data_IF_724095746489
#
_entry.id   IF_724095746489
#
_cell.length_a   1.000
_cell.length_b   1.000
_cell.length_c   1.000
_cell.angle_alpha   90.00
_cell.angle_beta   90.00
_cell.angle_gamma   90.00
#
_symmetry.space_group_name_H-M   'P 1'
#
loop_
_entity.id
_entity.type
_entity.pdbx_description
1 polymer ?
#
# COMPACT_ATOMS: atom_id res chain seq x y z
N UNK A 1 -12.87 -11.36 -11.13
CA UNK A 1 -12.35 -11.25 -9.93
C UNK A 1 -10.65 -10.50 -10.33
N UNK A 2 -10.77 -9.60 -9.30
CA UNK A 2 -9.21 -8.79 -9.72
C UNK A 2 -9.26 -8.52 -8.54
N UNK A 3 -7.85 -8.21 -8.24
CA UNK A 3 -7.07 -7.60 -7.11
C UNK A 3 -6.25 -6.17 -7.12
N UNK A 4 -7.01 -5.27 -6.44
CA UNK A 4 -6.31 -3.84 -6.34
C UNK A 4 -5.67 -3.94 -5.34
N UNK A 5 -4.62 -2.97 -4.69
CA UNK A 5 -3.53 -2.30 -4.20
C UNK A 5 -4.23 -0.44 -3.96
N UNK A 6 -4.58 -0.36 -2.84
CA UNK A 6 -4.60 0.81 -2.47
C UNK A 6 -4.33 1.78 -1.67
N UNK A 7 -4.21 2.92 -1.33
CA UNK A 7 -4.29 3.81 -0.10
C UNK A 7 -5.45 4.51 0.38
N UNK A 8 -5.86 4.52 1.51
CA UNK A 8 -7.29 4.91 1.73
C UNK A 8 -6.88 6.76 1.99
N UNK A 9 -7.26 7.82 1.49
CA UNK A 9 -7.26 8.58 1.73
C UNK A 9 -8.42 9.83 2.35
N UNK A 10 -9.49 8.98 2.53
CA UNK A 10 -10.67 9.35 3.64
C UNK A 10 -10.29 9.35 5.45
N UNK A 11 -11.36 9.81 5.62
CA UNK A 11 -10.76 10.08 7.66
C UNK A 11 -11.18 8.71 7.98
N UNK A 12 -10.69 8.18 8.74
CA UNK A 12 -10.79 7.30 9.60
C UNK A 12 -12.25 6.72 10.01
N UNK A 13 -12.03 5.52 9.41
CA UNK A 13 -13.76 4.68 9.06
C UNK A 13 -13.45 3.29 9.10
N UNK A 14 -14.04 2.76 9.31
CA UNK A 14 -14.56 0.95 9.66
C UNK A 14 -14.02 0.66 7.99
N UNK A 15 -13.64 -0.79 7.85
CA UNK A 15 -13.49 -1.23 6.66
C UNK A 15 -14.78 -1.36 5.78
N UNK A 16 -16.27 -1.65 6.77
CA UNK A 16 -17.31 -1.80 5.71
C UNK A 16 -17.89 -0.34 5.11
N UNK A 17 -17.31 1.03 5.75
CA UNK A 17 -17.44 1.97 4.96
C UNK A 17 -16.45 2.18 3.79
N UNK A 18 -15.16 1.67 3.90
CA UNK A 18 -14.18 1.51 2.83
C UNK A 18 -15.04 1.09 1.51
N UNK A 19 -15.76 -0.15 1.85
CA UNK A 19 -16.23 -1.66 0.48
C UNK A 19 -17.02 -0.40 0.34
N UNK A 20 -18.05 -0.01 1.22
CA UNK A 20 -19.23 0.75 1.03
C UNK A 20 -18.81 1.95 -0.11
N UNK A 21 -17.74 2.42 -0.33
CA UNK A 21 -16.92 3.89 -1.32
C UNK A 21 -17.10 2.89 -2.63
N UNK A 22 -16.69 1.60 -2.83
CA UNK A 22 -16.41 0.91 -3.51
C UNK A 22 -17.58 -0.54 -4.33
N UNK A 23 -18.70 0.41 -3.60
CA UNK A 23 -19.92 -0.33 -3.57
C UNK A 23 -20.15 -1.65 -3.19
N UNK A 24 -20.72 -1.73 -1.82
CA UNK A 24 -20.72 -2.97 -1.50
C UNK A 24 -20.55 -4.56 -1.55
N UNK A 25 -20.78 -4.93 -3.06
CA UNK A 25 -21.40 -6.00 -3.27
C UNK A 25 -20.16 -6.25 -4.21
N UNK A 26 -19.32 -5.68 -4.69
CA UNK A 26 -18.00 -5.38 -5.44
C UNK A 26 -16.72 -5.96 -4.56
N UNK A 27 -16.91 -5.56 -3.50
CA UNK A 27 -15.37 -6.05 -2.43
C UNK A 27 -15.49 -6.78 -1.44
N UNK A 28 -15.18 -8.20 -1.71
CA UNK A 28 -15.63 -9.32 -1.27
C UNK A 28 -14.69 -9.94 -0.05
N UNK A 29 -12.98 -9.34 -0.11
CA UNK A 29 -12.22 -9.36 0.97
C UNK A 29 -11.12 -7.88 0.76
N UNK A 30 -10.42 -7.31 2.29
CA UNK A 30 -9.27 -6.48 2.15
C UNK A 30 -8.60 -6.93 3.23
N UNK A 31 -7.23 -6.76 2.87
CA UNK A 31 -6.28 -7.13 3.74
C UNK A 31 -5.29 -5.92 3.55
N UNK A 32 -4.74 -5.95 5.13
CA UNK A 32 -3.50 -4.75 5.91
C UNK A 32 -2.79 -5.50 6.47
N UNK A 33 -1.17 -5.16 6.08
CA UNK A 33 -0.05 -5.85 6.75
C UNK A 33 -0.03 -5.41 7.85
N UNK A 34 0.11 -5.61 8.86
CA UNK A 34 0.64 -4.57 10.16
C UNK A 34 1.87 -4.72 10.30
N UNK A 35 2.41 -3.90 10.30
CA UNK A 35 4.16 -3.57 10.12
C UNK A 35 4.57 -3.78 11.85
N UNK A 36 3.97 -3.42 12.71
CA UNK A 36 4.44 -4.49 13.64
C UNK A 36 4.60 -5.87 14.40
N UNK A 37 3.66 -6.83 13.93
CA UNK A 37 2.93 -8.02 13.81
C UNK A 37 3.69 -8.06 12.95
N UNK A 38 3.87 -8.12 11.83
CA UNK A 38 3.98 -8.35 10.27
C UNK A 38 2.92 -9.39 10.45
N UNK A 39 1.45 -9.64 10.70
CA UNK A 39 0.40 -10.14 10.50
C UNK A 39 -0.24 -9.38 9.42
N UNK A 40 -0.68 -10.34 8.56
CA UNK A 40 -2.19 -9.58 8.03
C UNK A 40 -3.30 -9.43 8.71
N UNK A 41 -4.13 -8.08 8.95
CA UNK A 41 -5.33 -8.33 9.09
C UNK A 41 -6.24 -8.25 7.95
N UNK A 42 -7.87 -8.53 8.14
CA UNK A 42 -8.17 -8.89 6.95
C UNK A 42 -9.81 -8.91 7.58
N UNK A 43 -10.44 -8.12 6.62
CA UNK A 43 -12.27 -8.02 6.47
C UNK A 43 -12.68 -8.91 5.57
N UNK A 44 -13.80 -9.39 5.60
CA UNK A 44 -14.02 -9.91 4.64
C UNK A 44 -16.25 -9.76 4.77
N UNK A 45 -16.84 -9.27 3.50
CA UNK A 45 -18.24 -8.83 3.23
C UNK A 45 -18.93 -9.97 4.11
N UNK A 46 -19.95 -9.72 5.03
CA UNK A 46 -21.00 -10.09 5.63
C UNK A 46 -20.37 -11.35 6.68
N UNK A 47 -19.40 -11.46 6.96
CA UNK A 47 -18.30 -12.74 7.77
C UNK A 47 -17.88 -12.46 9.10
N UNK A 48 -18.06 -11.61 10.07
CA UNK A 48 -17.80 -10.69 11.09
C UNK A 48 -17.12 -11.21 11.84
N UNK A 49 -17.13 -12.42 11.85
CA UNK A 49 -17.00 -13.66 12.53
C UNK A 49 -15.25 -14.51 12.16
N UNK A 50 -14.56 -14.08 11.06
CA UNK A 50 -13.54 -14.00 10.30
C UNK A 50 -12.57 -12.45 10.26
N UNK A 51 -13.30 -11.89 10.07
CA UNK A 51 -12.89 -10.20 10.50
C UNK A 51 -11.90 -10.07 11.09
N UNK A 52 -11.00 -9.41 11.15
CA UNK A 52 -10.07 -8.92 12.48
C UNK A 52 -9.15 -7.67 12.39
N UNK A 53 -9.69 -7.09 10.74
CA UNK A 53 -9.36 -5.64 10.36
C UNK A 53 -10.32 -4.36 11.25
N UNK A 54 -8.98 -3.77 12.13
CA UNK A 54 -9.79 -2.92 12.90
C UNK A 54 -10.25 -1.59 12.23
N UNK A 55 -10.60 -0.02 12.73
CA UNK A 55 -10.81 1.01 11.40
C UNK A 55 -9.18 1.15 10.54
N UNK A 56 -9.76 1.97 9.13
CA UNK A 56 -8.47 2.11 8.03
C UNK A 56 -8.32 3.35 8.46
N UNK A 57 -7.33 3.93 9.18
CA UNK A 57 -7.01 5.46 8.91
C UNK A 57 -6.52 6.04 7.65
N UNK A 58 -5.90 7.65 7.71
CA UNK A 58 -5.59 7.89 6.30
C UNK A 58 -4.36 6.72 6.01
N UNK A 59 -4.23 6.97 4.98
CA UNK A 59 -2.88 6.27 4.28
C UNK A 59 -2.78 5.10 4.86
N UNK A 60 -3.81 4.29 5.06
CA UNK A 60 -4.13 3.18 5.13
C UNK A 60 -3.20 2.18 3.83
N UNK A 61 -2.65 1.19 3.90
CA UNK A 61 -3.00 0.36 2.49
C UNK A 61 -3.48 -0.69 2.64
N UNK A 62 -4.34 -1.24 1.94
CA UNK A 62 -5.17 -2.07 1.68
C UNK A 62 -5.22 -2.74 0.10
N UNK A 63 -5.08 -4.17 0.34
CA UNK A 63 -5.26 -4.90 -0.59
C UNK A 63 -6.67 -5.59 -0.89
N UNK A 64 -7.62 -5.28 -1.62
CA UNK A 64 -8.96 -5.78 -2.01
C UNK A 64 -9.09 -6.49 -3.08
N UNK A 65 -9.79 -7.74 -3.40
CA UNK A 65 -10.31 -8.68 -3.70
C UNK A 65 -11.90 -8.26 -4.39
N UNK A 66 -11.81 -7.70 -5.87
CA UNK A 66 -12.99 -7.19 -6.31
C UNK A 66 -13.98 -8.81 -6.64
N UNK A 67 -14.75 -9.03 -6.45
CA UNK A 67 -15.66 -10.38 -6.68
C UNK A 67 -16.65 -9.68 -7.90
N UNK A 68 -16.84 -8.68 -8.40
CA UNK A 68 -17.42 -8.16 -9.77
C UNK A 68 -16.13 -8.34 -10.88
N UNK A 69 -16.98 -8.69 -12.34
CA UNK A 69 -16.40 -8.74 -13.26
C UNK A 69 -16.76 -7.09 -14.03
N UNK A 70 -17.37 -6.40 -13.15
CA UNK A 70 -17.12 -4.38 -13.24
C UNK A 70 -15.99 -3.84 -12.71
N UNK A 71 -15.47 -2.85 -12.92
CA UNK A 71 -14.53 -2.56 -12.19
C UNK A 71 -15.49 -1.66 -10.59
N UNK A 72 -14.56 -1.74 -9.49
CA UNK A 72 -14.95 -1.11 -8.82
C UNK A 72 -14.12 0.09 -8.07
N UNK A 73 -14.91 1.21 -8.26
CA UNK A 73 -14.69 2.43 -8.45
C UNK A 73 -15.09 3.22 -7.35
N UNK A 74 -13.85 3.87 -6.26
CA UNK A 74 -14.50 4.68 -4.66
C UNK A 74 -13.81 6.27 -5.33
N UNK A 75 -14.42 7.45 -5.60
CA UNK A 75 -13.78 8.63 -5.66
C UNK A 75 -13.81 8.91 -4.09
N UNK A 76 -12.19 8.53 -3.88
CA UNK A 76 -11.21 9.07 -2.35
C UNK A 76 -11.32 10.50 -2.33
N UNK A 77 -11.30 11.11 -1.45
CA UNK A 77 -11.36 12.69 -0.52
C UNK A 77 -10.24 13.42 -1.55
N UNK A 78 -9.68 14.01 -1.70
CA UNK A 78 -8.82 15.12 -2.24
C UNK A 78 -8.09 15.10 -0.71
N UNK A 79 -6.95 14.72 -0.73
CA UNK A 79 -5.90 14.97 0.34
C UNK A 79 -4.68 16.21 0.28
N UNK A 80 -5.07 17.69 -0.18
CA UNK A 80 -4.64 18.62 -0.45
C UNK A 80 -5.10 20.02 0.52
N UNK A 81 -3.42 20.22 1.41
CA UNK A 81 -2.34 19.37 0.88
C UNK A 81 -2.16 18.22 1.67
N UNK A 82 -1.03 17.40 1.87
CA UNK A 82 -0.71 16.02 2.35
C UNK A 82 0.28 16.40 3.33
N UNK A 83 -0.10 16.57 4.39
CA UNK A 83 1.13 16.25 5.43
C UNK A 83 2.18 15.30 5.43
N UNK A 84 3.10 15.92 6.08
CA UNK A 84 4.46 15.58 6.13
C UNK A 84 3.78 13.47 6.63
N UNK A 85 4.53 12.55 6.01
CA UNK A 85 3.96 11.02 6.41
C UNK A 85 5.78 10.52 6.44
N UNK A 86 5.37 9.60 7.73
CA UNK A 86 6.70 8.85 7.93
C UNK A 86 6.26 7.25 7.93
N UNK A 87 7.05 6.34 7.06
CA UNK A 87 6.66 4.77 7.09
C UNK A 87 7.85 4.45 7.78
N UNK A 88 7.78 2.97 8.40
CA UNK A 88 8.75 2.70 9.14
C UNK A 88 8.65 1.21 8.36
N UNK A 89 9.84 0.18 8.15
CA UNK A 89 9.80 -1.35 8.07
C UNK A 89 10.74 -1.61 8.65
N UNK A 90 10.12 -2.37 9.61
CA UNK A 90 11.42 -3.37 10.87
C UNK A 90 12.96 -3.78 9.97
N UNK A 91 13.47 -4.37 10.93
CA UNK A 91 14.73 -4.96 10.48
C UNK A 91 14.21 -6.09 10.13
N UNK A 92 14.83 -6.90 9.28
CA UNK A 92 14.47 -7.97 8.48
C UNK A 92 12.87 -8.17 7.98
N UNK A 93 12.27 -7.63 7.71
CA UNK A 93 10.88 -7.62 7.36
C UNK A 93 10.06 -6.72 6.62
N UNK A 94 8.95 -7.36 6.06
CA UNK A 94 8.17 -6.26 4.63
C UNK A 94 7.31 -4.95 5.40
N UNK A 95 7.32 -3.94 4.52
CA UNK A 95 6.15 -3.04 4.73
C UNK A 95 5.49 -2.94 3.76
N UNK A 96 4.56 -2.28 3.85
CA UNK A 96 3.65 -1.90 3.17
C UNK A 96 3.22 -0.81 3.36
N UNK A 97 3.52 0.32 2.29
CA UNK A 97 2.85 1.67 2.65
C UNK A 97 2.43 2.56 1.20
N UNK A 98 2.03 3.70 1.47
CA UNK A 98 1.33 4.61 0.31
C UNK A 98 2.69 5.40 0.52
N UNK A 99 3.54 6.47 -1.25
CA UNK A 99 4.08 6.70 -0.95
C UNK A 99 3.49 8.38 -1.47
N UNK A 100 3.86 9.28 -0.63
CA UNK A 100 2.73 10.69 -0.03
C UNK A 100 3.64 11.52 -0.57
N UNK A 101 5.13 11.48 -1.46
CA UNK A 101 6.06 12.56 -1.72
C UNK A 101 5.76 12.75 -3.34
N UNK A 102 5.91 13.26 -3.89
CA UNK A 102 6.13 13.80 -5.46
C UNK A 102 6.24 12.77 -6.48
N UNK A 103 6.09 12.67 -7.45
CA UNK A 103 6.60 11.37 -8.27
C UNK A 103 8.32 11.40 -8.23
N UNK A 104 8.94 10.49 -8.57
CA UNK A 104 10.42 10.18 -7.79
C UNK A 104 10.55 8.60 -8.25
N UNK A 105 11.83 8.42 -9.06
CA UNK A 105 12.45 7.12 -9.01
C UNK A 105 12.01 6.16 -8.08
N UNK A 106 11.68 4.65 -7.97
CA UNK A 106 11.87 3.45 -7.00
C UNK A 106 13.30 3.66 -6.09
N UNK A 107 14.55 4.37 -6.85
CA UNK A 107 15.64 4.72 -6.23
C UNK A 107 15.57 5.22 -5.44
N UNK A 108 14.86 6.37 -5.51
CA UNK A 108 14.98 7.75 -4.55
C UNK A 108 13.59 7.28 -3.39
N UNK A 109 13.06 6.61 -3.77
CA UNK A 109 12.07 5.82 -2.43
C UNK A 109 13.31 5.09 -2.16
N UNK A 110 14.01 4.23 -2.25
CA UNK A 110 14.50 3.39 -1.25
C UNK A 110 15.62 4.16 -0.66
N UNK A 111 16.22 5.22 -1.58
CA UNK A 111 17.19 6.66 -1.00
C UNK A 111 16.41 6.84 0.13
N UNK A 112 15.10 7.36 0.39
CA UNK A 112 14.83 8.30 1.66
C UNK A 112 14.42 7.44 2.69
N UNK A 113 14.57 5.89 3.02
CA UNK A 113 14.74 4.95 3.39
C UNK A 113 15.95 4.49 3.95
N UNK A 114 17.24 5.32 3.77
CA UNK A 114 18.30 4.92 3.79
C UNK A 114 19.11 3.84 2.27
N UNK A 115 19.65 4.06 1.59
CA UNK A 115 19.92 3.32 0.43
C UNK A 115 20.57 1.83 0.07
N UNK A 116 20.59 1.52 1.41
CA UNK A 116 21.08 -0.07 1.88
C UNK A 116 20.56 -0.81 2.48
N UNK A 117 18.66 -0.39 2.84
CA UNK A 117 18.01 -0.80 3.59
C UNK A 117 17.26 -1.75 3.02
N UNK A 118 16.74 -1.02 2.05
CA UNK A 118 15.51 -1.62 1.14
C UNK A 118 16.12 -2.39 -0.06
N UNK A 119 16.17 -4.11 -0.23
CA UNK A 119 16.72 -4.37 -1.57
C UNK A 119 15.46 -5.20 -2.38
N UNK A 120 14.14 -4.79 -2.06
CA UNK A 120 13.14 -4.78 -3.41
C UNK A 120 11.77 -4.08 -2.67
N UNK A 121 11.25 -3.29 -4.02
CA UNK A 121 10.20 -3.34 -3.75
C UNK A 121 8.80 -3.82 -4.79
N UNK A 122 7.87 -3.99 -4.54
CA UNK A 122 6.78 -4.06 -5.45
C UNK A 122 5.48 -3.71 -5.48
N UNK A 123 4.49 -3.23 -6.93
CA UNK A 123 4.02 -2.54 -7.12
C UNK A 123 2.91 -3.23 -8.14
N UNK A 124 1.48 -3.63 -7.73
CA UNK A 124 1.06 -4.20 -8.41
C UNK A 124 0.13 -3.15 -9.09
N UNK A 125 0.41 -3.20 -10.61
CA UNK A 125 -0.24 -2.75 -11.49
C UNK A 125 -1.73 -2.94 -11.86
N UNK A 126 -2.76 -2.02 -11.48
CA UNK A 126 -4.20 -2.04 -11.62
C UNK A 126 -4.56 -2.43 -13.07
N UNK A 127 -4.25 -2.07 -13.80
CA UNK A 127 -4.43 -2.18 -15.44
C UNK A 127 -4.67 -3.27 -15.81
N UNK A 128 -2.86 -3.69 -15.28
CA UNK A 128 -2.49 -5.51 -16.21
C UNK A 128 -2.74 -6.64 -14.87
N UNK A 129 -2.74 -6.06 -13.75
CA UNK A 129 -3.29 -7.40 -12.82
C UNK A 129 -1.71 -8.12 -12.67
N UNK A 130 -0.24 -7.33 -13.09
CA UNK A 130 0.91 -7.62 -12.92
C UNK A 130 2.14 -7.05 -11.76
N UNK A 131 2.95 -7.68 -11.27
CA UNK A 131 3.75 -7.28 -10.43
C UNK A 131 4.65 -6.45 -10.76
N UNK A 132 5.09 -5.07 -10.80
CA UNK A 132 5.72 -4.39 -10.88
C UNK A 132 7.52 -4.34 -9.57
N UNK A 133 8.26 -4.69 -10.34
CA UNK A 133 9.45 -4.52 -9.11
C UNK A 133 10.79 -4.24 -9.50
N UNK A 134 11.01 -3.23 -8.58
CA UNK A 134 12.24 -2.81 -8.14
C UNK A 134 13.70 -3.58 -7.15
N UNK A 135 14.62 -3.68 -7.76
CA UNK A 135 15.45 -4.51 -6.69
C UNK A 135 17.15 -3.86 -6.71
N UNK A 136 17.50 -3.42 -5.51
CA UNK A 136 18.85 -2.51 -5.14
C UNK A 136 20.07 -3.43 -6.23
N UNK A 137 20.80 -2.59 -6.53
CA UNK A 137 22.00 -2.74 -7.98
C UNK A 137 21.19 -4.00 -8.86
N UNK A 138 20.28 -4.32 -9.00
CA UNK A 138 19.55 -5.24 -9.77
C UNK A 138 18.84 -4.52 -11.00
N UNK A 139 19.11 -4.01 -11.95
CA UNK A 139 18.75 -2.84 -12.93
C UNK A 139 18.07 -3.90 -13.91
N UNK A 140 18.87 -4.78 -14.51
CA UNK A 140 18.37 -6.32 -15.16
C UNK A 140 16.84 -6.76 -14.63
N UNK A 141 16.84 -6.91 -13.47
CA UNK A 141 15.73 -7.35 -12.80
C UNK A 141 13.82 -6.50 -12.32
N UNK A 142 14.50 -5.18 -12.46
CA UNK A 142 13.85 -3.92 -12.56
C UNK A 142 12.72 -3.85 -13.31
N UNK A 143 11.33 -3.94 -13.29
CA UNK A 143 10.60 -3.61 -14.38
C UNK A 143 9.72 -2.17 -13.73
N UNK A 144 9.78 -2.04 -12.47
CA UNK A 144 8.82 -0.52 -11.71
C UNK A 144 9.08 0.56 -12.34
N UNK A 145 7.99 1.11 -13.28
CA UNK A 145 8.09 3.01 -13.26
C UNK A 145 8.65 3.63 -12.31
N UNK A 146 8.43 5.22 -12.70
CA UNK A 146 8.28 6.36 -11.70
C UNK A 146 7.24 5.93 -10.53
N UNK A 147 7.16 6.17 -8.90
CA UNK A 147 6.59 5.95 -8.03
C UNK A 147 5.68 7.79 -7.81
N UNK A 148 4.59 7.46 -8.48
CA UNK A 148 3.78 8.63 -8.44
C UNK A 148 3.06 9.17 -6.92
N UNK A 149 2.63 9.69 -6.09
CA UNK A 149 1.77 10.12 -5.35
C UNK A 149 0.81 9.04 -5.06
N UNK A 150 0.42 8.67 -4.30
CA UNK A 150 -0.55 7.62 -3.63
C UNK A 150 -0.85 6.01 -4.34
N UNK A 151 0.96 5.95 -4.92
CA UNK A 151 1.29 4.34 -5.02
C UNK A 151 1.55 3.93 -4.03
N UNK A 152 1.20 2.53 -4.22
CA UNK A 152 1.16 1.63 -2.79
C UNK A 152 2.40 1.01 -3.10
N UNK A 153 3.44 0.28 -2.50
CA UNK A 153 4.71 -0.25 -2.57
C UNK A 153 4.51 -1.20 -1.20
N UNK A 154 4.85 -2.31 -1.69
CA UNK A 154 5.17 -3.43 -0.82
C UNK A 154 6.75 -3.69 -1.28
N UNK A 155 7.63 -3.36 -0.04
CA UNK A 155 9.02 -3.06 0.15
C UNK A 155 9.60 -4.18 1.43
N UNK A 156 10.91 -4.93 0.71
CA UNK A 156 11.60 -5.49 2.17
C UNK A 156 12.78 -4.79 2.54
N UNK A 157 12.93 -4.92 3.88
CA UNK A 157 14.12 -4.16 4.13
C UNK A 157 14.92 -5.63 5.06
N UNK A 158 16.39 -5.69 4.45
CA UNK A 158 16.72 -7.06 4.67
C UNK A 158 18.28 -6.35 5.68
N UNK A 159 18.31 -5.05 5.89
CA UNK A 159 19.11 -4.74 6.99
C UNK A 159 18.97 -5.24 8.07
N UNK A 160 19.98 -4.61 9.26
CA UNK A 160 19.68 -4.87 11.07
C UNK A 160 19.04 -3.77 11.53
N UNK A 161 18.66 -3.03 10.68
CA UNK A 161 17.80 -1.66 11.38
C UNK A 161 16.72 -1.28 10.87
N UNK A 162 15.94 -0.84 11.01
CA UNK A 162 14.57 0.04 10.87
C UNK A 162 14.77 1.07 9.44
N UNK A 163 14.26 0.85 8.27
CA UNK A 163 14.31 1.29 7.41
C UNK A 163 13.47 2.73 7.65
N UNK A 164 13.68 3.85 7.95
CA UNK A 164 12.55 5.17 7.94
C UNK A 164 12.80 5.95 6.96
N UNK A 165 11.56 6.58 6.42
CA UNK A 165 11.52 7.77 5.46
C UNK A 165 10.52 8.58 6.14
N UNK A 166 10.79 10.14 5.92
CA UNK A 166 9.55 11.03 6.26
C UNK A 166 9.69 11.65 4.68
N UNK A 167 8.39 11.39 4.28
CA UNK A 167 7.82 12.55 3.09
C UNK A 167 7.69 13.20 3.01
N UNK A 168 7.87 14.34 2.45
CA UNK A 168 7.42 15.87 2.81
C UNK A 168 5.66 16.00 2.27
N UNK A 169 4.87 15.39 1.71
CA UNK A 169 3.97 15.68 1.33
C UNK A 169 3.49 16.67 -0.15
N UNK A 170 3.05 16.20 -0.47
CA UNK A 170 2.50 17.12 -2.09
C UNK A 170 1.26 17.84 -1.96
#
# INVERSE_FOLDING_TARGET
MSWANFAWTGDTVSPEEVAHCYNDQKIAAMYRLDPETQKFERWFLSHDGLTTMGDVAPFDVLLALNASDEPATCMMPDLSPVAPQTFTIPAHSWGNFAWTGDTVSPEEVAHCANDQKIAAMYRLDAETQEFERWFLSHDELTTMGDVAPFDVLLALNTSDQPATCTMNGG
#
